data_IF_485865341514
#
_entry.id   IF_485865341514
#
_cell.length_a   1.000
_cell.length_b   1.000
_cell.length_c   1.000
_cell.angle_alpha   90.00
_cell.angle_beta   90.00
_cell.angle_gamma   90.00
#
_symmetry.space_group_name_H-M   'P 1'
#
loop_
_entity.id
_entity.type
_entity.pdbx_description
1 polymer ?
#
# COMPACT_ATOMS: atom_id res chain seq x y z
N UNK A 1 -0.39 13.24 -7.35
CA UNK A 1 -1.27 12.68 -6.32
C UNK A 1 -0.98 13.97 -5.22
N UNK A 2 -2.49 13.88 -4.54
CA UNK A 2 -2.50 15.37 -3.62
C UNK A 2 -1.40 14.71 -2.42
N UNK A 3 -1.09 15.97 -1.90
CA UNK A 3 0.01 16.11 -0.64
C UNK A 3 -0.47 15.51 0.48
N UNK A 4 -1.79 15.14 0.39
CA UNK A 4 -2.42 14.22 1.98
C UNK A 4 -2.15 12.47 1.40
N UNK A 5 -1.96 12.34 0.42
CA UNK A 5 -1.18 11.08 -0.08
C UNK A 5 -0.21 10.84 -0.03
N UNK A 6 0.62 11.86 -0.31
CA UNK A 6 2.20 11.73 -0.01
C UNK A 6 2.48 11.05 1.38
N UNK A 7 1.99 12.32 2.05
CA UNK A 7 2.31 12.23 3.49
C UNK A 7 2.17 10.78 4.26
N UNK A 8 0.84 10.27 3.86
CA UNK A 8 0.21 8.73 4.09
C UNK A 8 1.50 7.82 3.20
N UNK A 9 2.02 7.92 2.30
CA UNK A 9 2.89 6.79 1.56
C UNK A 9 4.24 7.35 2.71
N UNK A 10 4.57 7.97 2.80
CA UNK A 10 5.59 8.41 3.97
C UNK A 10 5.74 7.97 5.25
N UNK A 11 4.18 7.99 6.13
CA UNK A 11 4.25 7.16 6.82
C UNK A 11 3.90 5.70 6.45
N UNK A 12 3.47 4.84 5.89
CA UNK A 12 3.75 3.63 5.44
C UNK A 12 5.04 3.32 5.51
N UNK A 13 6.00 3.86 4.79
CA UNK A 13 7.02 3.85 4.63
C UNK A 13 7.92 3.62 5.90
N UNK A 14 8.19 4.78 6.41
CA UNK A 14 8.23 5.04 8.01
C UNK A 14 8.23 4.37 9.21
N UNK A 15 7.13 3.20 9.01
CA UNK A 15 6.36 2.49 9.97
C UNK A 15 6.76 1.07 9.97
N UNK A 16 6.70 0.24 10.71
CA UNK A 16 7.16 -1.61 10.58
C UNK A 16 6.52 -1.91 9.72
N UNK A 17 7.18 -3.22 8.55
CA UNK A 17 6.59 -3.79 7.73
C UNK A 17 5.09 -4.11 7.93
N UNK A 18 5.02 -4.59 8.85
CA UNK A 18 3.66 -5.44 9.73
C UNK A 18 2.54 -4.33 9.59
N UNK A 19 2.98 -3.35 10.27
CA UNK A 19 2.14 -2.15 10.77
C UNK A 19 1.33 -1.75 9.82
N UNK A 20 2.62 -1.31 8.34
CA UNK A 20 1.92 -0.96 6.99
C UNK A 20 1.18 -2.12 6.39
N UNK A 21 1.49 -3.25 6.65
CA UNK A 21 0.69 -4.33 6.25
C UNK A 21 -0.95 -4.99 6.76
N UNK A 22 -0.73 -3.98 8.15
CA UNK A 22 -2.07 -4.74 8.92
C UNK A 22 -3.03 -3.53 8.10
N UNK A 23 -2.64 -1.63 8.33
CA UNK A 23 -3.16 -0.55 7.89
C UNK A 23 -3.89 -0.99 6.58
N UNK A 24 -2.49 -1.74 5.76
CA UNK A 24 -3.41 -1.50 3.94
C UNK A 24 -3.70 -2.68 4.02
N UNK A 25 -4.17 -3.76 4.71
CA UNK A 25 -5.42 -4.94 4.55
C UNK A 25 -6.59 -4.27 5.08
N UNK A 26 -6.69 -3.43 6.09
CA UNK A 26 -8.16 -3.08 6.75
C UNK A 26 -8.62 -1.92 5.22
N UNK A 27 -7.40 -1.23 5.30
CA UNK A 27 -7.93 -0.56 3.59
C UNK A 27 -8.53 -1.16 2.63
N UNK A 28 -7.69 -1.98 2.17
CA UNK A 28 -8.16 -2.90 1.09
C UNK A 28 -9.65 -3.69 1.05
N UNK A 29 -10.04 -3.68 2.26
CA UNK A 29 -11.18 -4.23 2.74
C UNK A 29 -12.55 -2.84 2.77
N UNK A 30 -11.83 -1.81 3.23
CA UNK A 30 -13.05 -0.39 3.39
C UNK A 30 -12.91 0.06 1.71
N UNK A 31 -11.78 0.27 1.30
CA UNK A 31 -11.32 1.18 -0.20
C UNK A 31 -10.03 0.57 -0.57
N UNK A 32 -10.64 -0.30 -1.23
CA UNK A 32 -9.44 -1.15 -2.29
C UNK A 32 -8.86 -0.21 -3.27
N UNK A 33 -9.78 0.82 -4.15
CA UNK A 33 -9.28 1.41 -5.16
C UNK A 33 -8.16 2.01 -4.47
N UNK A 34 -8.61 2.66 -3.32
CA UNK A 34 -7.57 3.28 -2.51
C UNK A 34 -6.30 3.19 -2.14
N UNK A 35 -6.12 1.78 -1.60
CA UNK A 35 -5.39 0.98 -1.15
C UNK A 35 -4.34 0.41 -2.04
N UNK A 36 -4.95 -0.10 -3.30
CA UNK A 36 -4.29 -0.08 -4.29
C UNK A 36 -3.38 0.75 -4.89
N UNK A 37 -3.53 2.33 -5.07
CA UNK A 37 -3.08 3.14 -5.29
C UNK A 37 -1.94 3.80 -4.42
N UNK A 38 -2.11 3.56 -3.22
CA UNK A 38 -1.20 3.89 -2.31
C UNK A 38 -0.35 3.03 -2.21
N UNK A 39 -0.63 1.45 -2.37
CA UNK A 39 0.50 0.66 -2.55
C UNK A 39 1.62 0.74 -3.77
N UNK A 40 0.96 0.93 -4.92
CA UNK A 40 1.57 1.75 -6.06
C UNK A 40 2.51 2.45 -6.03
N UNK A 41 1.75 3.83 -5.51
CA UNK A 41 2.87 5.17 -5.14
C UNK A 41 4.04 4.56 -3.92
N UNK A 42 3.66 3.91 -2.87
CA UNK A 42 4.73 3.46 -2.24
C UNK A 42 6.00 2.11 -2.38
N UNK A 43 5.39 1.36 -3.49
CA UNK A 43 6.59 0.17 -4.35
C UNK A 43 7.20 1.53 -5.48
N UNK A 44 6.53 2.76 -5.94
CA UNK A 44 7.21 3.55 -7.34
C UNK A 44 8.08 4.53 -6.13
N UNK A 45 8.09 5.14 -4.69
CA UNK A 45 9.20 5.63 -4.02
C UNK A 45 10.02 4.62 -3.41
N UNK A 46 10.04 3.69 -3.08
CA UNK A 46 10.98 2.40 -2.65
C UNK A 46 11.93 2.48 -3.50
N UNK A 47 11.59 2.31 -5.04
CA UNK A 47 12.41 2.01 -6.34
C UNK A 47 13.51 3.67 -6.75
N UNK A 48 12.24 4.53 -6.30
CA UNK A 48 13.24 6.11 -6.67
C UNK A 48 14.35 6.39 -4.90
N UNK A 49 13.67 5.47 -4.27
CA UNK A 49 15.13 5.99 -3.37
C UNK A 49 16.33 4.87 -3.16
N UNK A 50 16.01 4.21 -4.36
CA UNK A 50 16.92 2.65 -3.74
C UNK A 50 16.77 1.80 -2.40
N UNK A 51 16.18 1.86 -1.90
CA UNK A 51 15.83 1.69 0.02
C UNK A 51 15.64 0.13 -0.02
N UNK A 52 16.95 -0.57 0.15
CA UNK A 52 16.19 -1.98 0.28
C UNK A 52 15.32 -2.24 1.71
N UNK A 53 14.47 -2.07 1.43
CA UNK A 53 12.80 -3.11 1.60
C UNK A 53 12.43 -3.81 1.78
N UNK A 54 12.99 -4.89 1.76
CA UNK A 54 12.15 -6.04 1.01
C UNK A 54 11.20 -6.94 1.29
N UNK A 55 11.06 -6.61 3.19
CA UNK A 55 9.53 -6.55 3.87
C UNK A 55 8.32 -5.72 3.67
N UNK A 56 8.76 -4.41 3.05
CA UNK A 56 7.43 -3.72 3.24
C UNK A 56 7.27 -3.95 1.34
N UNK A 57 7.93 -3.96 0.78
CA UNK A 57 8.20 -4.45 -0.87
C UNK A 57 6.82 -5.76 -0.90
N UNK A 58 7.63 -6.47 -0.17
CA UNK A 58 6.24 -7.52 -0.31
C UNK A 58 4.83 -7.39 0.83
N UNK A 59 5.03 -6.53 1.77
CA UNK A 59 3.97 -6.30 2.00
C UNK A 59 2.80 -5.51 1.46
N UNK A 60 3.39 -4.41 0.33
CA UNK A 60 2.88 -3.63 -0.73
C UNK A 60 2.29 -4.82 -1.87
N UNK A 61 3.01 -5.46 -1.63
CA UNK A 61 2.67 -6.60 -2.97
C UNK A 61 1.39 -7.21 -2.41
N UNK A 62 1.28 -8.00 -1.61
CA UNK A 62 0.36 -8.60 -0.72
C UNK A 62 -0.80 -7.71 -0.36
N UNK A 63 -0.64 -6.56 -0.17
CA UNK A 63 -1.99 -5.91 0.21
C UNK A 63 -2.45 -5.42 -1.56
N UNK A 64 -1.74 -5.09 -2.40
CA UNK A 64 -1.95 -4.89 -3.55
C UNK A 64 -2.95 -5.83 -4.54
N UNK A 65 -2.38 -7.02 -4.17
CA UNK A 65 -2.92 -8.18 -4.96
C UNK A 65 -4.35 -8.47 -4.15
N UNK A 66 -4.76 -8.63 -2.70
CA UNK A 66 -5.73 -8.34 -1.82
C UNK A 66 -6.94 -7.07 -2.62
N UNK A 67 -6.69 -6.22 -2.61
CA UNK A 67 -6.76 -4.83 -3.21
C UNK A 67 -7.83 -5.21 -4.58
N UNK A 68 -6.90 -5.52 -5.33
CA UNK A 68 -6.97 -6.12 -6.78
C UNK A 68 -8.31 -6.72 -6.69
N UNK A 69 -8.12 -8.25 -6.12
CA UNK A 69 -8.89 -9.16 -5.97
C UNK A 69 -10.25 -8.74 -5.23
N UNK A 70 -10.52 -7.70 -4.14
CA UNK A 70 -11.53 -7.20 -4.02
C UNK A 70 -12.55 -6.37 -5.06
N UNK A 71 -11.40 -5.48 -5.69
CA UNK A 71 -11.87 -4.56 -7.07
C UNK A 71 -12.69 -5.48 -8.07
N UNK A 72 -12.12 -6.87 -8.13
CA UNK A 72 -12.47 -7.95 -9.32
C UNK A 72 -13.77 -8.53 -8.92
N UNK A 73 -14.17 -8.76 -7.61
CA UNK A 73 -14.98 -9.39 -7.45
C UNK A 73 -16.36 -8.70 -7.10
N UNK A 74 -16.47 -7.15 -7.43
CA UNK A 74 -17.35 -6.35 -7.54
C UNK A 74 -18.01 -5.98 -5.36
N UNK A 75 -18.60 -4.75 -5.49
CA UNK A 75 -19.50 -4.49 -4.41
C UNK A 75 -20.15 -6.17 -4.09
N UNK A 76 -19.94 -6.71 -2.63
CA UNK A 76 -20.57 -7.49 -1.56
C UNK A 76 -22.43 -7.02 -1.40
#
# INVERSE_FOLDING_TARGET
MHRAKQDHVSALLNTSAQDAAGSLATLAERDPANALELCAAALVRLNATNSERISHRKAFTAAARKALKQLERGPK
#
